data_IF_256988958037
#
_entry.id   IF_256988958037
#
_cell.length_a   1.000
_cell.length_b   1.000
_cell.length_c   1.000
_cell.angle_alpha   90.00
_cell.angle_beta   90.00
_cell.angle_gamma   90.00
#
_symmetry.space_group_name_H-M   'P 1'
#
loop_
_entity.id
_entity.type
_entity.pdbx_description
1 polymer ?
#
# COMPACT_ATOMS: atom_id res chain seq x y z
N UNK A 1 -23.69 -3.47 -1.41
CA UNK A 1 -22.80 -3.62 -0.39
C UNK A 1 -20.93 -3.17 -0.86
N UNK A 2 -20.77 -4.49 -1.68
CA UNK A 2 -18.84 -4.10 -1.92
C UNK A 2 -18.66 -3.27 -2.79
N UNK A 3 -19.32 -2.21 -3.84
CA UNK A 3 -18.83 -1.07 -4.49
C UNK A 3 -18.86 0.04 -3.18
N UNK A 4 -19.69 -0.08 -2.18
CA UNK A 4 -19.95 0.82 -1.23
C UNK A 4 -18.26 1.08 -0.54
N UNK A 5 -18.15 -0.43 -0.12
CA UNK A 5 -16.30 -0.43 0.61
C UNK A 5 -15.44 -0.06 -0.39
N UNK A 6 -15.32 -0.32 -1.71
CA UNK A 6 -14.14 -0.10 -2.41
C UNK A 6 -14.21 1.46 -2.68
N UNK A 7 -15.41 2.28 -3.11
CA UNK A 7 -15.58 3.28 -2.98
C UNK A 7 -15.12 4.67 -1.81
N UNK A 8 -14.95 3.43 -0.77
CA UNK A 8 -14.56 4.13 0.86
C UNK A 8 -13.05 4.33 0.75
N UNK A 9 -12.64 2.89 0.53
CA UNK A 9 -11.19 2.84 0.19
C UNK A 9 -10.73 3.88 -0.81
N UNK A 10 -11.13 4.41 -1.74
CA UNK A 10 -10.53 4.77 -2.80
C UNK A 10 -10.53 6.51 -2.29
N UNK A 11 -11.51 6.90 -1.65
CA UNK A 11 -11.75 8.17 -1.03
C UNK A 11 -10.49 8.32 -0.01
N UNK A 12 -10.43 7.09 0.65
CA UNK A 12 -9.58 7.66 1.78
C UNK A 12 -7.85 7.50 1.09
N UNK A 13 -7.89 6.42 0.54
CA UNK A 13 -6.40 6.62 0.05
C UNK A 13 -6.12 7.62 -0.98
N UNK A 14 -6.87 8.29 -2.10
CA UNK A 14 -6.67 9.48 -2.61
C UNK A 14 -6.60 10.59 -1.55
N UNK A 15 -6.81 10.46 -0.53
CA UNK A 15 -6.73 12.06 0.64
C UNK A 15 -5.86 11.82 1.06
N UNK A 16 -5.17 10.12 1.55
CA UNK A 16 -3.56 9.91 2.14
C UNK A 16 -2.56 10.23 1.30
N UNK A 17 -3.22 10.21 0.09
CA UNK A 17 -2.22 10.43 -0.94
C UNK A 17 -1.37 11.55 -1.35
N UNK A 18 -2.97 12.16 -1.28
CA UNK A 18 -2.65 13.93 -1.58
C UNK A 18 -1.78 14.41 -0.91
N UNK A 19 -2.09 14.06 0.83
CA UNK A 19 -1.33 14.57 2.18
C UNK A 19 0.12 14.12 2.34
N UNK A 20 0.27 12.83 1.82
CA UNK A 20 1.58 12.23 1.77
C UNK A 20 2.24 13.15 0.46
N UNK A 21 1.70 13.61 -0.46
CA UNK A 21 2.21 14.50 -1.21
C UNK A 21 2.74 15.85 -0.85
N UNK A 22 1.77 16.55 -0.59
CA UNK A 22 1.59 18.12 0.34
C UNK A 22 3.04 17.70 1.20
N UNK A 23 2.74 16.79 2.12
CA UNK A 23 3.85 16.49 3.19
C UNK A 23 5.40 16.46 2.83
N UNK A 24 5.21 16.18 1.43
CA UNK A 24 6.92 15.62 0.80
C UNK A 24 7.16 14.16 1.50
N UNK A 25 5.88 13.25 1.75
CA UNK A 25 6.31 11.77 1.72
C UNK A 25 6.67 10.86 0.67
N UNK A 26 5.72 11.33 0.07
CA UNK A 26 5.13 10.61 -1.20
C UNK A 26 5.56 11.56 -2.66
N UNK A 27 5.90 10.76 -3.67
CA UNK A 27 6.56 11.53 -4.86
C UNK A 27 5.49 12.12 -5.71
N UNK A 28 5.67 13.89 -6.31
CA UNK A 28 4.71 14.39 -6.54
C UNK A 28 4.36 14.12 -7.89
N UNK A 29 5.31 13.21 -8.44
CA UNK A 29 4.84 12.78 -10.24
C UNK A 29 4.05 11.56 -10.20
N UNK A 30 3.58 11.06 -8.91
CA UNK A 30 2.41 9.82 -9.23
C UNK A 30 1.08 10.27 -9.58
N UNK A 31 0.80 9.73 -10.63
CA UNK A 31 -0.99 9.41 -10.95
C UNK A 31 -1.65 8.88 -9.63
N UNK A 32 -2.67 9.58 -8.96
CA UNK A 32 -2.81 9.21 -7.72
C UNK A 32 -4.09 7.97 -7.98
N UNK A 33 -4.77 8.39 -9.00
CA UNK A 33 -6.06 7.77 -9.50
C UNK A 33 -5.56 6.17 -9.58
N UNK A 34 -4.05 6.17 -11.00
CA UNK A 34 -3.71 5.16 -11.48
C UNK A 34 -3.17 4.23 -10.18
N UNK A 35 -2.42 4.45 -8.87
CA UNK A 35 -1.88 4.31 -7.67
C UNK A 35 -3.10 3.87 -6.80
N UNK A 36 -3.70 4.20 -6.75
CA UNK A 36 -5.31 3.51 -5.93
C UNK A 36 -5.58 2.75 -6.36
N UNK A 37 -6.35 2.79 -7.71
CA UNK A 37 -6.67 1.55 -8.59
C UNK A 37 -5.67 0.43 -8.85
N UNK A 38 -4.24 0.65 -8.83
CA UNK A 38 -3.33 -0.37 -8.85
C UNK A 38 -3.35 -1.08 -7.42
N UNK A 39 -3.51 -0.84 -5.83
CA UNK A 39 -3.79 -1.12 -4.84
C UNK A 39 -5.18 -2.34 -4.85
N UNK A 40 -6.11 -1.56 -5.35
CA UNK A 40 -7.45 -2.26 -5.08
C UNK A 40 -7.18 -3.72 -5.93
N UNK A 41 -6.65 -3.36 -7.33
CA UNK A 41 -6.72 -4.68 -8.18
C UNK A 41 -5.85 -5.57 -7.17
N UNK A 42 -4.44 -5.52 -6.66
CA UNK A 42 -3.60 -6.28 -5.82
C UNK A 42 -3.93 -6.62 -5.01
N UNK A 43 -4.97 -5.84 -3.81
CA UNK A 43 -5.47 -6.71 -1.92
C UNK A 43 -6.49 -7.82 -2.77
N UNK A 44 -7.65 -7.11 -3.92
CA UNK A 44 -8.64 -8.30 -4.21
C UNK A 44 -7.93 -9.74 -4.86
N UNK A 45 -6.51 -9.57 -5.79
CA UNK A 45 -6.20 -10.66 -6.48
C UNK A 45 -5.77 -11.64 -5.11
N UNK A 46 -5.50 -11.13 -3.87
CA UNK A 46 -5.40 -12.07 -2.81
C UNK A 46 -6.23 -12.88 -2.55
N UNK A 47 -7.75 -12.39 -2.58
CA UNK A 47 -8.90 -13.30 -2.09
C UNK A 47 -8.80 -14.77 -2.78
N UNK A 48 -8.50 -15.16 -3.71
CA UNK A 48 -8.50 -16.42 -4.60
C UNK A 48 -7.07 -16.79 -4.64
N UNK A 49 -6.21 -17.40 -3.89
CA UNK A 49 -4.98 -18.19 -3.90
C UNK A 49 -4.56 -19.34 -3.40
N UNK A 50 -4.59 -20.49 -4.05
CA UNK A 50 -4.12 -21.63 -3.96
C UNK A 50 -2.18 -21.48 -4.22
N UNK A 51 -2.17 -20.37 -4.92
CA UNK A 51 -0.52 -20.35 -4.65
C UNK A 51 -0.31 -20.24 -3.79
N UNK A 52 -0.44 -19.17 -2.72
CA UNK A 52 0.01 -19.28 -1.17
C UNK A 52 0.38 -20.33 -0.47
N UNK A 53 -0.84 -21.50 -0.67
CA UNK A 53 -0.05 -22.89 -0.06
C UNK A 53 0.59 -23.41 -1.16
N UNK A 54 0.79 -23.33 -2.68
CA UNK A 54 1.81 -23.79 -3.67
C UNK A 54 3.07 -23.61 -3.22
N UNK A 55 3.02 -22.04 -2.85
CA UNK A 55 4.45 -21.47 -2.20
C UNK A 55 5.13 -21.69 -1.21
N UNK A 56 4.29 -22.54 0.10
CA UNK A 56 4.10 -22.24 1.32
C UNK A 56 4.58 -21.07 2.29
N UNK A 57 3.77 -19.99 1.22
CA UNK A 57 3.62 -18.61 2.27
C UNK A 57 2.24 -18.50 2.89
N UNK A 58 2.49 -17.82 3.94
CA UNK A 58 1.22 -17.15 4.47
C UNK A 58 0.62 -16.29 3.95
N UNK A 59 -0.58 -15.56 3.99
CA UNK A 59 -1.05 -14.45 3.14
C UNK A 59 -0.56 -13.05 4.71
N UNK A 60 -0.32 -13.06 5.27
CA UNK A 60 0.81 -12.06 6.04
C UNK A 60 1.69 -11.54 5.48
N UNK A 61 2.64 -12.66 5.41
CA UNK A 61 3.87 -12.85 4.22
C UNK A 61 3.60 -11.85 3.30
N UNK A 62 2.41 -12.46 2.37
CA UNK A 62 2.70 -11.31 0.98
C UNK A 62 2.33 -10.09 0.94
N UNK A 63 1.66 -10.20 2.04
CA UNK A 63 0.63 -8.81 2.50
C UNK A 63 1.74 -7.83 2.80
N UNK A 64 2.93 -7.96 3.96
CA UNK A 64 3.90 -7.45 4.16
C UNK A 64 4.72 -6.90 3.37
N UNK A 65 5.29 -7.73 2.59
CA UNK A 65 6.10 -7.99 1.24
C UNK A 65 5.17 -6.51 0.44
N UNK A 66 3.93 -6.96 0.23
CA UNK A 66 3.45 -6.07 -0.68
C UNK A 66 3.77 -4.74 -0.67
N UNK A 67 3.04 -4.08 0.88
CA UNK A 67 3.18 -3.22 1.60
C UNK A 67 4.53 -2.50 1.48
N UNK A 68 5.74 -3.34 1.51
CA UNK A 68 7.04 -2.91 1.28
C UNK A 68 7.26 -2.53 0.01
N UNK A 69 7.32 -3.28 -0.61
CA UNK A 69 7.90 -3.23 -2.34
C UNK A 69 7.10 -2.04 -2.94
N UNK A 70 5.90 -1.73 -2.75
CA UNK A 70 4.74 -0.82 -2.85
C UNK A 70 5.16 0.00 -2.44
N UNK A 71 5.66 0.86 -0.77
CA UNK A 71 5.59 1.54 -0.60
C UNK A 71 7.09 2.30 -0.67
N UNK A 72 8.16 1.50 -1.09
CA UNK A 72 9.64 2.16 -1.50
C UNK A 72 9.72 2.60 -2.72
N UNK A 73 8.26 1.95 -4.08
CA UNK A 73 7.87 2.73 -5.24
C UNK A 73 7.31 4.27 -5.34
N UNK A 74 6.65 4.42 -4.26
CA UNK A 74 6.00 5.78 -4.01
C UNK A 74 6.64 6.96 -3.04
N UNK A 75 6.88 6.39 -2.14
CA UNK A 75 7.21 6.83 -1.24
C UNK A 75 9.04 8.24 -1.62
N UNK A 76 9.04 9.13 -1.24
CA UNK A 76 10.66 9.62 -1.39
C UNK A 76 11.33 9.38 -0.16
N UNK A 77 12.43 9.71 -0.40
CA UNK A 77 13.72 9.32 0.67
C UNK A 77 13.25 10.13 1.70
N UNK A 78 12.38 10.96 1.96
CA UNK A 78 12.19 11.65 3.65
C UNK A 78 10.88 10.20 4.02
N UNK A 79 9.99 9.74 3.17
CA UNK A 79 8.81 9.30 3.30
C UNK A 79 9.40 7.42 3.93
N UNK A 80 10.63 7.28 3.09
CA UNK A 80 11.42 6.13 3.63
C UNK A 80 12.11 6.30 4.73
N UNK A 81 12.93 7.28 5.02
CA UNK A 81 13.26 6.99 6.37
C UNK A 81 11.80 7.44 7.65
N UNK A 82 11.06 7.81 7.41
CA UNK A 82 9.73 8.03 8.32
C UNK A 82 9.19 6.33 8.59
N UNK A 83 9.15 5.98 6.94
CA UNK A 83 8.84 4.39 7.57
C UNK A 83 9.76 3.24 7.81
N UNK A 84 11.12 3.47 7.59
CA UNK A 84 12.09 2.71 8.67
C UNK A 84 11.79 3.29 10.30
N UNK A 85 11.51 4.61 10.56
CA UNK A 85 11.79 5.03 11.75
C UNK A 85 10.47 4.28 13.00
N UNK A 86 9.27 4.18 12.30
CA UNK A 86 8.30 3.84 12.33
C UNK A 86 8.24 2.14 12.41
N UNK A 87 8.70 1.45 11.24
CA UNK A 87 8.91 -0.06 11.97
C UNK A 87 10.03 -0.34 12.88
N UNK A 88 10.64 0.45 13.07
CA UNK A 88 11.66 0.04 13.87
C UNK A 88 11.04 0.39 15.55
N UNK A 89 10.03 1.17 15.60
CA UNK A 89 9.15 1.38 16.81
C UNK A 89 8.27 0.10 17.28
N UNK A 90 7.80 -0.43 16.05
CA UNK A 90 7.37 -1.56 16.02
C UNK A 90 7.73 -2.74 16.58
N UNK A 91 8.89 -2.77 16.62
CA UNK A 91 9.94 -4.25 16.96
C UNK A 91 10.65 -4.01 18.37
N UNK A 92 9.75 -2.94 18.60
CA UNK A 92 10.91 -2.78 20.28
C UNK A 92 9.61 -2.80 21.41
#
# INVERSE_FOLDING_TARGET
MKDSHRKLVMIRMTKDMEDGIEQGFFRSDLDIKKIVVLHILRIESLKDNDILQKYNYTLVDIIDEMFNYHFHAIATQKGINEYKRLNLLNHE
#
